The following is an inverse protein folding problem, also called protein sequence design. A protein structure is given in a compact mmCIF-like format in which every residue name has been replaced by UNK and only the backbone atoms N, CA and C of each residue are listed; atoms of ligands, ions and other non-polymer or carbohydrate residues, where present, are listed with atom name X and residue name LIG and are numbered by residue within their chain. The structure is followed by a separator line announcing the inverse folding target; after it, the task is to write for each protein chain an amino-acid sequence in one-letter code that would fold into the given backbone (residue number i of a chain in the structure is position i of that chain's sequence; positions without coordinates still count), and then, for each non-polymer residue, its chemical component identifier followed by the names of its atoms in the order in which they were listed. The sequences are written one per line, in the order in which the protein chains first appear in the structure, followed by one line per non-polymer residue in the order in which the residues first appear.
data_IF_483755975142
#
_entry.id   IF_483755975142
#
_cell.length_a   1.000
_cell.length_b   1.000
_cell.length_c   1.000
_cell.angle_alpha   90.00
_cell.angle_beta   90.00
_cell.angle_gamma   90.00
#
_symmetry.space_group_name_H-M   'P 1'
#
loop_
_entity.id
_entity.type
_entity.pdbx_description
1 polymer ?
#
# COMPACT_ATOMS: atom_id res chain seq x y z
N UNK A 1 1.01 8.84 -16.99
CA UNK A 1 -0.09 9.17 -15.36
C UNK A 1 0.59 7.96 -14.49
N UNK A 2 0.65 8.27 -12.95
CA UNK A 2 1.40 7.95 -12.18
C UNK A 2 0.10 7.09 -10.71
N UNK A 3 0.13 6.15 -10.24
CA UNK A 3 -0.22 6.31 -9.08
C UNK A 3 0.59 5.82 -7.94
N UNK A 4 0.54 6.34 -6.76
CA UNK A 4 1.17 5.88 -5.44
C UNK A 4 0.75 5.90 -4.35
N UNK A 5 1.12 4.63 -3.63
CA UNK A 5 0.21 3.56 -2.61
C UNK A 5 1.05 3.94 -1.21
N UNK A 6 0.76 4.46 -0.29
CA UNK A 6 1.11 4.13 0.98
C UNK A 6 0.36 3.17 2.04
N UNK A 7 0.56 2.22 2.28
CA UNK A 7 -0.65 1.60 3.15
C UNK A 7 0.02 0.29 4.01
N UNK A 8 -0.88 0.70 5.24
CA UNK A 8 -0.35 -0.73 5.92
C UNK A 8 -1.07 -1.94 5.94
N UNK A 9 -1.96 -1.89 5.66
CA UNK A 9 -2.48 -3.54 5.24
C UNK A 9 -3.03 -3.32 3.68
N UNK A 10 -2.96 -3.96 2.93
CA UNK A 10 -3.28 -4.33 1.56
C UNK A 10 -3.92 -5.75 1.44
N UNK A 11 -5.01 -6.20 1.10
CA UNK A 11 -5.37 -7.32 1.47
C UNK A 11 -6.94 -7.72 0.21
N UNK A 12 -8.10 -5.99 0.31
CA UNK A 12 -8.74 -6.18 -0.65
C UNK A 12 -8.70 -6.70 -2.28
N UNK A 13 -9.48 -7.97 -2.30
CA UNK A 13 -8.94 -8.36 -4.39
C UNK A 13 -9.32 -7.57 -4.82
N UNK A 14 -10.24 -6.73 -5.19
CA UNK A 14 -10.84 -5.73 -6.50
C UNK A 14 -9.95 -4.64 -6.12
N UNK A 15 -9.32 -4.26 -4.92
CA UNK A 15 -8.23 -2.92 -4.92
C UNK A 15 -6.35 -3.59 -6.32
N UNK A 16 -6.21 -4.96 -4.80
CA UNK A 16 -5.28 -5.32 -6.15
C UNK A 16 -5.38 -5.32 -7.42
N UNK A 17 -6.91 -6.20 -7.89
CA UNK A 17 -6.69 -6.28 -9.09
C UNK A 17 -7.38 -5.12 -10.60
N UNK A 18 -8.12 -3.81 -9.31
CA UNK A 18 -7.93 -2.64 -9.84
C UNK A 18 -6.42 -1.96 -9.95
N UNK A 19 -5.47 -2.55 -9.35
CA UNK A 19 -3.97 -1.62 -9.76
C UNK A 19 -3.42 -2.62 -10.44
N UNK A 20 -3.24 -3.84 -10.40
CA UNK A 20 -3.04 -4.59 -11.81
C UNK A 20 -3.22 -3.92 -12.95
N UNK A 21 -4.62 -3.86 -12.80
CA UNK A 21 -5.43 -3.05 -14.25
C UNK A 21 -4.74 -2.06 -14.62
N UNK A 22 -4.78 -1.07 -13.36
CA UNK A 22 -3.84 0.09 -13.86
C UNK A 22 -2.86 0.20 -14.42
N UNK A 23 -1.98 -0.36 -13.84
CA UNK A 23 -0.36 -1.06 -14.71
C UNK A 23 0.02 -1.69 -15.98
N UNK A 24 -1.41 -2.38 -15.97
CA UNK A 24 -1.66 -3.08 -17.58
C UNK A 24 -2.04 -1.97 -18.42
N UNK A 25 -2.62 -1.13 -18.09
CA UNK A 25 -3.08 0.21 -18.94
C UNK A 25 -1.87 1.07 -19.01
N UNK A 26 -0.47 0.69 -18.63
CA UNK A 26 0.54 1.94 -18.80
C UNK A 26 0.95 2.75 -17.93
N UNK A 27 -0.03 2.63 -16.52
CA UNK A 27 0.19 3.94 -14.78
C UNK A 27 1.63 2.87 -14.53
N UNK A 28 2.03 3.93 -14.32
CA UNK A 28 3.44 3.61 -13.51
C UNK A 28 2.70 3.68 -11.81
N UNK A 29 2.75 2.17 -11.51
CA UNK A 29 2.29 2.33 -9.99
C UNK A 29 3.36 2.13 -9.14
N UNK A 30 3.28 2.18 -7.50
CA UNK A 30 4.52 2.20 -6.99
C UNK A 30 3.79 1.93 -5.89
N UNK A 31 3.96 0.84 -5.05
CA UNK A 31 3.10 0.23 -3.60
C UNK A 31 4.69 0.68 -2.99
N UNK A 32 4.15 1.15 -1.86
CA UNK A 32 5.30 1.48 -0.43
C UNK A 32 4.52 0.54 0.50
N UNK A 33 4.31 -0.65 1.10
CA UNK A 33 3.91 -1.59 2.10
C UNK A 33 4.67 -1.49 3.63
N UNK A 34 3.87 -1.57 4.72
CA UNK A 34 4.07 -2.20 5.52
C UNK A 34 4.85 -3.71 5.59
N UNK A 35 5.86 -3.84 6.12
CA UNK A 35 6.17 -5.68 5.90
C UNK A 35 5.03 -6.39 6.50
N UNK A 36 4.31 -5.93 7.81
CA UNK A 36 3.54 -6.48 8.61
C UNK A 36 4.18 -7.54 9.87
N UNK A 37 5.32 -6.94 10.02
CA UNK A 37 6.48 -8.18 10.83
C UNK A 37 6.36 -7.66 11.95
N UNK A 38 5.83 -6.76 12.98
CA UNK A 38 5.57 -6.33 14.50
C UNK A 38 4.10 -5.54 14.31
N UNK A 39 2.99 -6.72 14.63
CA UNK A 39 1.72 -6.16 14.84
C UNK A 39 1.38 -6.16 16.45
N UNK A 40 1.00 -5.37 17.07
CA UNK A 40 0.28 -5.30 18.60
C UNK A 40 2.20 -5.20 19.40
N UNK A 41 3.72 -5.51 19.43
CA UNK A 41 4.40 -5.51 19.74
C UNK A 41 4.88 -7.62 19.98
N UNK A 42 4.06 -7.81 18.52
CA UNK A 42 4.50 -9.91 18.58
C UNK A 42 4.83 -9.36 17.21
N UNK A 43 6.01 -10.68 16.78
CA UNK A 43 6.15 -10.88 15.27
C UNK A 43 5.16 -10.95 15.21
N UNK A 44 4.92 -10.61 13.68
CA UNK A 44 3.88 -10.81 12.92
C UNK A 44 4.09 -11.76 11.67
N UNK A 45 2.94 -12.81 11.15
CA UNK A 45 3.55 -13.60 10.03
C UNK A 45 4.08 -12.80 9.05
N UNK A 46 3.43 -11.49 8.14
CA UNK A 46 3.47 -10.99 7.52
C UNK A 46 2.72 -10.58 6.77
N UNK A 47 1.03 -11.88 6.83
CA UNK A 47 0.08 -11.39 6.48
C UNK A 47 -0.62 -10.26 6.66
N UNK A 48 -1.56 -9.37 5.89
CA UNK A 48 -1.44 -10.02 4.46
C UNK A 48 -0.92 -9.72 3.16
N UNK A 49 0.61 -8.66 3.70
CA UNK A 49 1.06 -7.71 2.23
C UNK A 49 1.89 -8.43 2.30
N UNK A 50 3.11 -9.65 2.39
CA UNK A 50 3.86 -10.00 1.71
C UNK A 50 3.24 -11.14 0.74
N UNK A 51 1.82 -11.54 1.16
CA UNK A 51 1.46 -12.39 0.46
C UNK A 51 0.90 -11.86 -1.22
N UNK A 52 0.15 -10.42 -0.89
CA UNK A 52 -0.33 -9.40 -1.86
C UNK A 52 0.58 -8.55 -2.54
N UNK A 53 2.04 -8.37 -1.82
CA UNK A 53 3.46 -8.30 -2.54
C UNK A 53 3.58 -8.83 -3.49
N UNK A 54 2.99 -10.39 -3.62
CA UNK A 54 3.65 -11.57 -4.77
C UNK A 54 2.90 -11.20 -6.11
N UNK A 55 1.46 -11.15 -5.76
CA UNK A 55 0.44 -10.37 -6.89
C UNK A 55 1.20 -9.27 -7.55
N UNK A 56 1.52 -8.07 -7.20
CA UNK A 56 1.75 -7.13 -7.61
C UNK A 56 3.16 -7.20 -8.26
N UNK A 57 4.01 -7.94 -7.86
CA UNK A 57 5.42 -8.13 -8.77
C UNK A 57 4.95 -9.30 -9.41
N UNK A 58 4.40 -9.85 -9.70
CA UNK A 58 4.41 -10.96 -10.54
C UNK A 58 3.37 -10.00 -11.63
N UNK A 59 2.71 -8.64 -11.85
CA UNK A 59 2.48 -7.67 -12.48
C UNK A 59 3.26 -6.48 -12.64
N UNK A 60 4.12 -6.75 -12.33
CA UNK A 60 5.82 -5.88 -12.89
C UNK A 60 5.45 -4.38 -11.78
N UNK A 61 4.94 -4.50 -11.21
CA UNK A 61 4.37 -3.12 -10.36
C UNK A 61 5.34 -3.22 -8.78
N UNK A 62 6.09 -1.97 -9.37
CA UNK A 62 7.07 -1.33 -8.59
C UNK A 62 7.10 -1.35 -6.97
N UNK A 63 7.64 -2.26 -5.74
CA UNK A 63 7.02 -2.46 -4.70
C UNK A 63 8.40 -1.84 -3.66
N UNK A 64 8.49 -1.97 -2.53
CA UNK A 64 9.08 -1.31 -1.73
C UNK A 64 8.32 -1.61 -0.13
N UNK A 65 8.87 -1.95 0.81
CA UNK A 65 8.57 -2.19 2.56
C UNK A 65 9.42 -1.17 3.14
N UNK A 66 8.56 -0.32 3.81
CA UNK A 66 8.58 0.64 4.80
C UNK A 66 9.08 0.03 5.64
N UNK A 67 10.57 0.78 6.04
CA UNK A 67 11.55 0.44 6.94
C UNK A 67 10.47 0.66 8.60
N UNK A 68 10.43 -0.39 9.43
CA UNK A 68 9.62 0.30 10.30
C UNK A 68 10.24 0.41 12.01
N UNK A 69 11.20 0.02 11.97
CA UNK A 69 12.25 -0.18 12.79
C UNK A 69 12.11 -0.56 14.44
N UNK A 70 10.87 -1.61 14.08
CA UNK A 70 9.99 -2.21 15.41
C UNK A 70 8.27 -1.70 15.30
N UNK A 71 8.32 -0.27 14.56
CA UNK A 71 6.84 -0.15 14.85
C UNK A 71 6.17 -0.58 13.35
N UNK A 72 4.84 -0.09 13.11
CA UNK A 72 4.10 0.19 12.11
C UNK A 72 4.10 1.31 11.45
N UNK A 73 4.26 1.25 9.75
CA UNK A 73 3.79 2.11 8.62
C UNK A 73 2.49 2.54 8.72
N UNK A 74 2.05 3.20 9.30
CA UNK A 74 0.77 3.47 9.64
C UNK A 74 -0.10 4.34 8.38
N UNK A 75 0.58 4.41 7.30
CA UNK A 75 0.21 5.51 6.57
C UNK A 75 -0.76 4.86 5.46
N UNK A 76 -2.14 5.38 4.85
CA UNK A 76 -3.06 5.14 4.54
C UNK A 76 -3.32 6.32 3.12
N UNK A 77 -2.28 5.91 2.40
CA UNK A 77 -2.33 7.51 1.63
C UNK A 77 -2.11 6.68 -0.75
N UNK A 78 -3.32 7.01 -0.94
CA UNK A 78 -3.13 7.06 -2.32
C UNK A 78 -2.99 8.18 -3.58
N UNK A 79 -1.77 8.71 -3.91
CA UNK A 79 -1.78 9.82 -4.97
C UNK A 79 -1.60 9.29 -6.53
N UNK A 80 -2.67 9.90 -6.99
CA UNK A 80 -3.01 9.66 -8.27
C UNK A 80 -2.71 10.91 -9.09
N UNK A 81 -1.49 11.01 -10.33
CA UNK A 81 -1.31 12.32 -10.66
C UNK A 81 -1.09 12.05 -12.49
N UNK A 82 -1.59 12.82 -12.96
CA UNK A 82 -1.48 12.82 -14.50
C UNK A 82 -1.29 13.79 -15.49
N UNK A 83 -0.04 14.50 -15.58
CA UNK A 83 0.36 15.57 -16.20
C UNK A 83 -0.72 16.77 -15.95
N UNK A 84 -1.69 17.18 -16.94
CA UNK A 84 -1.80 18.46 -16.93
C UNK A 84 -3.48 17.77 -16.40
N UNK A 85 -3.52 17.09 -15.90
CA UNK A 85 -5.28 16.57 -15.02
C UNK A 85 -4.97 16.58 -13.83
N UNK A 86 -6.09 16.66 -13.50
CA UNK A 86 -6.56 16.90 -11.58
C UNK A 86 -5.38 16.07 -10.82
N UNK A 87 -4.98 16.08 -10.02
CA UNK A 87 -4.24 14.79 -9.25
C UNK A 87 -5.06 14.68 -8.16
N UNK A 88 -5.01 13.40 -7.41
CA UNK A 88 -6.54 12.96 -6.45
C UNK A 88 -5.25 12.05 -5.72
N UNK A 89 -5.49 12.91 -4.49
CA UNK A 89 -4.91 12.16 -3.43
C UNK A 89 -6.18 11.81 -2.13
N UNK A 90 -6.13 10.77 -2.09
CA UNK A 90 -6.83 10.14 -0.63
C UNK A 90 -5.87 9.47 0.06
N UNK A 91 -6.86 9.70 1.71
CA UNK A 91 -5.80 9.57 2.89
C UNK A 91 -7.34 9.91 3.69
N UNK A 92 -6.66 9.29 4.98
CA UNK A 92 -7.58 8.08 6.05
C UNK A 92 -6.99 7.34 6.76
N UNK A 93 -8.29 6.77 7.56
CA UNK A 93 -8.35 5.67 8.07
C UNK A 93 -8.41 4.45 7.45
N UNK A 94 -9.06 4.29 6.98
CA UNK A 94 -9.36 2.84 5.73
C UNK A 94 -8.26 2.34 5.24
N UNK A 95 -7.97 1.00 5.75
CA UNK A 95 -6.83 -0.01 5.43
C UNK A 95 -7.69 -0.45 3.94
N UNK A 96 -6.93 -0.97 2.92
CA UNK A 96 -7.37 -1.49 1.95
C UNK A 96 -7.67 -2.69 1.60
N UNK A 97 -8.44 -3.28 2.82
CA UNK A 97 -9.10 -4.22 3.72
C UNK A 97 -10.28 -4.83 3.28
N UNK A 98 -10.73 -6.03 3.25
CA UNK A 98 -12.39 -6.39 3.53
C UNK A 98 -12.91 -5.82 4.46
N UNK A 99 -12.45 -5.44 5.26
CA UNK A 99 -13.13 -4.49 6.62
C UNK A 99 -13.09 -3.60 6.85
N UNK A 100 -12.11 -2.98 6.38
CA UNK A 100 -12.36 -1.31 6.24
C UNK A 100 -13.47 -0.79 4.94
N UNK A 101 -13.07 -1.33 3.81
CA UNK A 101 -13.75 -0.88 2.62
C UNK A 101 -15.50 -1.62 2.29
N UNK A 102 -15.75 -2.78 3.38
CA UNK A 102 -17.14 -3.47 3.00
C UNK A 102 -17.86 -3.31 4.33
N UNK A 103 -17.93 -1.63 4.58
CA UNK A 103 -18.63 -1.29 6.03
C UNK A 103 -18.80 -2.09 6.96
N UNK A 104 -17.42 -3.14 7.17
CA UNK A 104 -17.27 -3.44 8.93
C UNK A 104 -16.93 -2.97 9.86
N UNK A 105 -15.92 -2.01 9.73
CA UNK A 105 -15.57 -0.62 10.12
C UNK A 105 -16.11 0.67 9.88
N UNK A 106 -16.16 1.34 10.79
CA UNK A 106 -16.07 2.90 11.11
C UNK A 106 -15.14 3.40 9.85
N UNK A 107 -15.24 3.82 8.66
CA UNK A 107 -13.82 4.63 8.53
C UNK A 107 -14.04 6.45 7.80
N UNK A 108 -12.82 7.26 8.28
CA UNK A 108 -12.87 8.30 7.64
C UNK A 108 -12.00 8.58 6.39
N UNK A 109 -12.55 9.33 5.25
CA UNK A 109 -11.56 9.10 4.22
C UNK A 109 -11.46 10.13 4.05
N UNK A 110 -10.76 11.22 3.23
CA UNK A 110 -10.78 12.28 2.68
C UNK A 110 -10.42 11.87 1.26
N UNK A 111 -10.91 12.78 -0.16
CA UNK A 111 -10.12 12.80 -1.23
C UNK A 111 -9.89 14.42 -1.48
N UNK A 112 -8.69 14.86 -1.54
CA UNK A 112 -8.53 16.21 -2.37
C UNK A 112 -8.08 16.66 -3.96
N UNK A 113 -8.98 16.70 -4.61
CA UNK A 113 -8.83 17.11 -6.06
C UNK A 113 -7.71 18.45 -6.36
N UNK A 114 -7.34 18.53 -7.14
CA UNK A 114 -6.54 19.96 -7.24
C UNK A 114 -5.24 19.80 -8.27
N UNK A 115 -5.19 21.00 -8.75
CA UNK A 115 -4.27 21.32 -10.12
C UNK A 115 -2.62 20.52 -9.59
N UNK A 116 -2.21 19.99 -10.36
CA UNK A 116 -0.40 18.97 -9.85
C UNK A 116 0.48 19.86 -9.57
N UNK A 117 0.45 21.63 -9.34
CA UNK A 117 1.16 22.24 -8.32
C UNK A 117 0.38 23.12 -7.33
N UNK A 118 -0.83 22.29 -6.89
CA UNK A 118 -1.22 22.46 -5.34
C UNK A 118 -0.45 22.03 -4.25
N UNK A 119 -0.28 23.03 -2.97
CA UNK A 119 0.71 23.04 -2.11
C UNK A 119 0.46 21.45 -1.77
N UNK A 120 -0.43 21.10 -1.49
CA UNK A 120 -1.11 19.48 -0.56
C UNK A 120 -0.79 18.49 -1.19
N UNK A 121 -0.94 19.00 -2.71
CA UNK A 121 -0.56 18.08 -3.85
C UNK A 121 0.83 17.66 -3.94
N UNK A 122 1.67 18.84 -3.50
CA UNK A 122 3.48 18.91 -3.84
C UNK A 122 3.86 18.44 -2.50
N UNK A 123 3.20 18.79 -1.62
CA UNK A 123 3.58 17.66 -0.33
C UNK A 123 3.54 16.34 -0.18
N UNK A 124 2.26 16.15 -0.36
CA UNK A 124 2.25 14.41 -0.31
C UNK A 124 2.92 13.96 -1.18
N UNK A 125 3.29 14.58 -2.66
CA UNK A 125 4.38 13.65 -3.58
C UNK A 125 5.48 13.89 -2.68
N UNK A 126 6.25 14.93 -2.57
CA UNK A 126 6.86 15.32 -1.70
C UNK A 126 7.22 13.98 -0.32
N UNK A 127 6.89 13.72 0.37
CA UNK A 127 6.57 12.80 1.60
C UNK A 127 6.68 11.59 0.85
N UNK A 128 5.65 11.00 0.04
CA UNK A 128 6.34 9.66 -0.87
C UNK A 128 7.38 9.34 -1.10
N UNK A 129 8.34 10.87 -2.01
CA UNK A 129 9.44 10.45 -2.43
C UNK A 129 10.42 10.28 -1.27
N UNK A 130 10.57 10.37 -0.47
CA UNK A 130 11.22 10.86 0.74
C UNK A 130 11.60 9.50 1.34
N UNK A 131 10.17 8.86 1.73
CA UNK A 131 9.78 7.40 1.98
C UNK A 131 10.55 6.25 0.77
N UNK A 132 10.26 6.80 -0.32
CA UNK A 132 10.39 5.72 -1.76
C UNK A 132 12.24 5.76 -2.13
N UNK A 133 12.87 6.89 -1.86
CA UNK A 133 14.18 7.00 -2.63
C UNK A 133 15.54 6.61 -1.30
N UNK A 134 14.77 7.38 0.22
CA UNK A 134 15.56 6.93 0.98
C UNK A 134 16.64 8.31 0.78
N UNK A 135 17.46 9.11 2.10
CA UNK A 135 18.64 9.73 2.22
C UNK A 135 19.79 8.81 2.56
N UNK A 136 20.57 9.65 2.47
CA UNK A 136 22.17 9.13 2.74
C UNK A 136 22.27 9.13 4.14
N UNK A 137 21.53 9.42 4.85
CA UNK A 137 21.17 9.45 6.23
C UNK A 137 20.39 8.87 7.19
N UNK A 138 19.03 8.81 6.26
CA UNK A 138 18.19 7.82 6.79
C UNK A 138 17.01 7.25 5.95
N UNK A 139 16.82 5.76 6.00
CA UNK A 139 16.77 5.15 5.25
C UNK A 139 15.29 4.65 5.74
N UNK A 140 14.18 5.13 4.86
CA UNK A 140 12.31 4.80 5.25
C UNK A 140 11.98 3.74 4.64
N UNK A 141 12.46 2.88 3.43
CA UNK A 141 12.37 2.11 2.85
C UNK A 141 13.27 0.75 2.46
N UNK A 142 13.00 -0.83 2.50
CA UNK A 142 13.94 -1.45 1.26
C UNK A 142 13.37 -2.07 0.35
N UNK A 143 14.13 -2.39 -0.19
CA UNK A 143 13.60 -3.53 -1.47
C UNK A 143 12.57 -4.68 -1.60
N UNK A 144 12.09 -4.80 -2.74
CA UNK A 144 11.28 -6.02 -2.48
C UNK A 144 11.75 -7.31 -1.73
N UNK A 145 12.87 -7.74 -1.99
CA UNK A 145 13.02 -9.14 -1.69
C UNK A 145 13.66 -9.21 0.01
N UNK A 146 13.35 -8.31 0.90
CA UNK A 146 13.66 -8.10 1.91
C UNK A 146 12.53 -8.60 2.58
N UNK A 147 11.16 -8.79 2.47
CA UNK A 147 10.16 -9.61 3.51
C UNK A 147 9.41 -10.23 2.15
N UNK A 148 10.10 -10.84 0.72
CA UNK A 148 8.91 -11.56 0.28
C UNK A 148 8.45 -12.92 0.79
N UNK A 149 7.38 -13.47 0.81
CA UNK A 149 6.88 -14.84 0.94
C UNK A 149 6.48 -15.92 -0.11
N UNK A 150 7.45 -16.51 -0.48
CA UNK A 150 6.88 -17.44 -1.48
C UNK A 150 6.13 -18.55 -0.69
N UNK A 151 6.01 -18.91 0.09
CA UNK A 151 4.88 -19.77 0.91
C UNK A 151 3.53 -19.86 0.38
N UNK A 152 3.02 -21.09 -0.58
CA UNK A 152 1.99 -21.26 -1.38
C UNK A 152 1.04 -21.38 -0.37
N UNK A 153 1.23 -22.24 1.26
CA UNK A 153 0.61 -22.52 2.16
C UNK A 153 -0.01 -21.54 2.42
N UNK A 154 1.03 -20.62 2.91
CA UNK A 154 0.53 -18.87 3.99
C UNK A 154 -0.32 -17.88 2.81
N UNK A 155 -0.11 -18.34 1.40
CA UNK A 155 -1.10 -17.69 0.24
C UNK A 155 -2.03 -17.94 0.70
N UNK A 156 -2.35 -19.27 0.56
CA UNK A 156 -3.62 -20.04 0.64
C UNK A 156 -4.35 -19.53 1.74
N UNK A 157 -3.61 -19.33 2.95
CA UNK A 157 -4.08 -19.31 4.51
C UNK A 157 -4.88 -17.36 4.01
N UNK A 158 -4.09 -16.59 3.44
CA UNK A 158 -4.69 -15.79 3.79
C UNK A 158 -5.42 -15.14 2.60
N UNK A 159 -5.79 -16.53 1.42
CA UNK A 159 -7.13 -16.09 0.51
C UNK A 159 -7.80 -16.69 1.19
N UNK A 160 -7.92 -17.36 2.05
CA UNK A 160 -9.47 -18.33 3.29
C UNK A 160 -9.57 -16.82 4.16
N UNK A 161 -8.67 -16.09 4.89
CA UNK A 161 -8.87 -15.12 5.40
C UNK A 161 -10.02 -13.98 4.99
N UNK A 162 -9.59 -13.71 3.97
CA UNK A 162 -9.30 -12.07 3.36
C UNK A 162 -11.51 -12.61 3.03
N UNK A 163 -11.43 -13.81 2.47
CA UNK A 163 -12.73 -14.17 1.52
C UNK A 163 -13.57 -14.84 2.78
N UNK A 164 -13.18 -15.24 4.25
CA UNK A 164 -13.96 -15.49 5.07
C UNK A 164 -14.40 -14.33 5.89
N UNK A 165 -13.42 -13.60 5.35
CA UNK A 165 -13.55 -12.66 6.65
C UNK A 165 -13.26 -12.34 8.25
N UNK A 166 -12.63 -13.62 8.75
CA UNK A 166 -12.46 -14.24 9.73
C UNK A 166 -10.85 -13.37 10.04
N UNK A 167 -10.53 -12.67 9.73
CA UNK A 167 -9.32 -11.54 9.73
C UNK A 167 -9.60 -10.42 10.45
N UNK A 168 -8.20 -9.93 11.37
CA UNK A 168 -8.67 -8.76 11.60
C UNK A 168 -8.19 -7.62 10.81
N UNK A 169 -7.50 -7.60 9.70
CA UNK A 169 -7.05 -6.56 8.89
C UNK A 169 -8.07 -6.87 7.45
#
# INVERSE_FOLDING_TARGET
ERLDIEILYLSHRRVIAAVVRAAARGVKVRVLLDPNHHAFGVSGSGIPNRQAANDLINADIQLRWSDTRGAQAHGKVLLRHAGKRPAHLLLGSANYTRRSLNDLNFEANLEWVADSDDEIIHEARAAFERHWHNTDTEHYSTGPKAYLDASRWRYWQYRLMEASGWCTF
#
